data_IF_948185215291
#
_entry.id   IF_948185215291
#
_cell.length_a   1.000
_cell.length_b   1.000
_cell.length_c   1.000
_cell.angle_alpha   90.00
_cell.angle_beta   90.00
_cell.angle_gamma   90.00
#
_symmetry.space_group_name_H-M   'P 1'
#
loop_
_entity.id
_entity.type
_entity.pdbx_description
1 polymer ?
#
# COMPACT_ATOMS: atom_id res chain seq x y z
N UNK A 1 9.49 5.13 -16.10
CA UNK A 1 9.05 3.55 -16.97
C UNK A 1 7.39 3.47 -17.47
N UNK A 2 7.05 3.12 -18.02
CA UNK A 2 5.60 2.62 -18.74
C UNK A 2 4.44 2.36 -17.71
N UNK A 3 3.85 2.39 -17.87
CA UNK A 3 2.36 1.87 -17.13
C UNK A 3 2.40 0.19 -16.56
N UNK A 4 3.04 -0.77 -17.76
CA UNK A 4 3.36 -2.13 -18.10
C UNK A 4 4.32 -2.55 -16.90
N UNK A 5 5.77 -1.44 -16.63
CA UNK A 5 6.64 -1.48 -15.82
C UNK A 5 6.12 -1.22 -14.33
N UNK A 6 5.10 -0.43 -14.41
CA UNK A 6 4.80 -0.05 -12.76
C UNK A 6 3.86 -0.98 -12.24
N UNK A 7 3.31 -1.76 -13.37
CA UNK A 7 2.29 -2.89 -12.93
C UNK A 7 2.91 -3.86 -12.49
N UNK A 8 3.96 -4.26 -13.25
CA UNK A 8 4.95 -5.25 -12.62
C UNK A 8 5.59 -5.31 -11.72
N UNK A 9 6.20 -4.08 -11.15
CA UNK A 9 6.77 -3.42 -10.12
C UNK A 9 5.91 -3.59 -8.76
N UNK A 10 4.27 -3.40 -8.94
CA UNK A 10 3.54 -3.78 -8.39
C UNK A 10 3.20 -5.30 -7.70
N UNK A 11 3.34 -6.26 -8.89
CA UNK A 11 3.03 -7.63 -8.36
C UNK A 11 4.08 -8.24 -8.04
N UNK A 12 5.67 -7.64 -8.33
CA UNK A 12 6.48 -8.22 -7.36
C UNK A 12 6.51 -7.53 -6.34
N UNK A 13 5.95 -6.87 -5.73
CA UNK A 13 5.96 -6.27 -4.26
C UNK A 13 4.89 -6.96 -3.81
N UNK A 14 3.68 -7.30 -4.46
CA UNK A 14 2.52 -7.93 -3.76
C UNK A 14 3.43 -9.62 -3.28
N UNK A 15 4.04 -10.23 -4.41
CA UNK A 15 4.89 -11.47 -4.14
C UNK A 15 5.95 -11.58 -3.26
N UNK A 16 6.76 -10.62 -3.01
CA UNK A 16 8.02 -10.41 -2.17
C UNK A 16 7.70 -9.86 -0.74
N UNK A 17 6.30 -9.28 -0.59
CA UNK A 17 5.62 -9.03 0.72
C UNK A 17 4.81 -10.21 1.26
N UNK A 18 4.16 -10.88 0.26
CA UNK A 18 3.26 -12.25 0.77
C UNK A 18 2.04 -11.57 1.07
N UNK A 19 1.36 -10.59 0.18
CA UNK A 19 0.08 -10.06 -0.07
C UNK A 19 -0.89 -10.01 -0.26
N UNK A 20 -0.43 -11.43 -1.24
CA UNK A 20 -1.48 -11.99 -2.27
C UNK A 20 -3.10 -11.94 -1.73
N UNK A 21 -3.43 -12.38 -0.09
CA UNK A 21 -4.30 -12.76 0.37
C UNK A 21 -5.16 -11.68 0.92
N UNK A 22 -4.31 -10.57 0.96
CA UNK A 22 -4.64 -9.08 1.67
C UNK A 22 -4.99 -7.78 0.73
N UNK A 23 -4.69 -8.06 -0.55
CA UNK A 23 -4.87 -6.68 -1.88
C UNK A 23 -6.21 -6.90 -2.05
N UNK A 24 -6.64 -5.95 -2.06
CA UNK A 24 -8.25 -5.48 -2.54
C UNK A 24 -8.04 -4.58 -3.71
N UNK A 25 -6.81 -4.07 -3.58
CA UNK A 25 -6.54 -2.86 -5.08
C UNK A 25 -5.37 -2.55 -5.16
N UNK A 26 -5.00 -2.79 -6.49
CA UNK A 26 -3.96 -1.88 -7.13
C UNK A 26 -4.23 -0.83 -7.76
N UNK A 27 -3.73 0.58 -7.90
CA UNK A 27 -3.70 1.84 -8.41
C UNK A 27 -2.87 2.45 -8.70
N UNK A 28 -2.54 2.81 -9.83
CA UNK A 28 -1.76 4.03 -10.48
C UNK A 28 -2.21 5.34 -10.31
N UNK A 29 -1.86 6.14 -9.00
CA UNK A 29 -2.34 7.66 -8.58
C UNK A 29 -1.16 8.29 -9.80
N UNK A 30 -1.59 8.88 -10.80
CA UNK A 30 -1.14 9.85 -11.10
C UNK A 30 -0.24 9.14 -12.22
N UNK A 31 0.69 10.41 -13.13
CA UNK A 31 1.30 9.57 -14.00
C UNK A 31 2.89 8.60 -13.56
N UNK A 32 3.21 8.48 -11.74
CA UNK A 32 4.45 8.39 -11.90
C UNK A 32 4.16 7.42 -10.31
N UNK A 33 2.97 7.23 -9.70
CA UNK A 33 2.78 6.62 -8.10
C UNK A 33 1.68 4.99 -8.60
N UNK A 34 2.54 4.25 -7.70
CA UNK A 34 1.77 2.67 -7.74
C UNK A 34 1.74 2.35 -5.94
N UNK A 35 0.40 2.55 -6.06
CA UNK A 35 -0.85 2.24 -4.56
C UNK A 35 -1.60 1.05 -4.55
N UNK A 36 -0.73 0.16 -3.71
CA UNK A 36 -1.46 -1.00 -3.10
C UNK A 36 -2.39 -0.86 -2.28
N UNK A 37 -3.53 -0.64 -2.13
CA UNK A 37 -4.86 -0.70 -0.75
C UNK A 37 -4.52 -2.71 -0.72
N UNK A 38 -4.71 -3.02 1.04
CA UNK A 38 -4.70 -3.81 1.89
C UNK A 38 -5.93 -3.59 2.60
N UNK A 39 -5.96 -4.87 2.73
CA UNK A 39 -7.28 -5.11 4.04
C UNK A 39 -7.04 -5.36 5.07
N UNK A 40 -5.85 -6.22 5.25
CA UNK A 40 -5.16 -6.36 6.83
C UNK A 40 -3.97 -6.02 7.27
N UNK A 41 -4.27 -4.65 8.36
CA UNK A 41 -2.98 -3.73 9.06
C UNK A 41 -1.96 -4.38 9.82
N UNK A 42 -2.80 -5.86 10.15
CA UNK A 42 -1.33 -6.47 10.78
C UNK A 42 -0.10 -6.71 9.61
N UNK A 43 -0.64 -7.41 8.63
CA UNK A 43 0.55 -7.16 7.66
C UNK A 43 1.82 -5.89 7.40
N UNK A 44 1.12 -4.97 7.60
CA UNK A 44 1.68 -3.86 7.48
C UNK A 44 2.66 -3.65 8.96
N UNK A 45 2.33 -4.12 10.06
CA UNK A 45 3.02 -4.00 11.04
C UNK A 45 3.89 -5.02 11.30
N UNK A 46 4.00 -6.11 10.40
CA UNK A 46 5.07 -7.01 10.31
C UNK A 46 6.09 -6.58 9.17
N UNK A 47 6.29 -5.25 8.18
CA UNK A 47 7.25 -4.40 8.28
C UNK A 47 7.85 -3.83 9.16
N UNK A 48 7.72 -3.47 10.22
CA UNK A 48 8.39 -2.90 11.68
C UNK A 48 8.69 -1.42 11.56
N UNK A 49 9.99 -1.40 10.76
CA UNK A 49 10.95 -0.01 10.46
C UNK A 49 10.55 0.64 9.15
N UNK A 50 9.28 1.22 9.01
CA UNK A 50 8.87 2.30 7.95
C UNK A 50 7.24 2.29 7.57
N UNK A 51 6.65 1.77 8.52
CA UNK A 51 4.97 1.91 8.28
C UNK A 51 5.12 3.55 9.13
N UNK A 52 4.26 4.32 8.57
CA UNK A 52 3.69 5.44 9.10
C UNK A 52 2.39 5.43 8.77
N UNK A 53 2.12 6.32 10.08
CA UNK A 53 0.58 6.19 10.30
C UNK A 53 -0.05 7.14 10.70
N UNK A 54 -0.88 7.77 9.75
CA UNK A 54 -1.71 9.32 9.97
C UNK A 54 -3.33 9.06 10.22
N UNK A 55 -3.33 9.63 11.54
CA UNK A 55 -4.53 10.08 11.58
C UNK A 55 -5.08 10.79 11.54
N UNK A 56 -6.38 10.77 11.08
CA UNK A 56 -7.74 12.20 10.43
C UNK A 56 -8.92 11.85 11.00
N UNK A 57 -9.10 13.46 11.47
CA UNK A 57 -10.13 14.00 12.46
C UNK A 57 -10.95 14.01 12.05
N UNK A 58 -12.04 13.62 11.79
CA UNK A 58 -13.60 14.48 10.90
C UNK A 58 -13.63 14.11 9.01
N UNK A 59 -12.81 13.34 9.10
CA UNK A 59 -12.67 12.78 7.85
C UNK A 59 -13.40 11.29 7.52
N UNK A 60 -13.86 10.68 6.33
CA UNK A 60 -14.23 9.97 5.57
C UNK A 60 -13.94 8.60 6.67
N UNK A 61 -12.53 8.61 7.10
CA UNK A 61 -11.82 7.30 7.73
C UNK A 61 -10.81 7.97 9.25
N UNK A 62 -10.90 7.44 10.16
CA UNK A 62 -10.36 7.92 10.95
C UNK A 62 -8.91 7.64 11.50
N UNK A 63 -7.82 6.92 10.53
CA UNK A 63 -6.78 6.35 10.20
C UNK A 63 -6.35 6.15 8.81
N UNK A 64 -5.07 6.21 8.62
CA UNK A 64 -4.58 5.78 6.94
C UNK A 64 -2.73 4.82 7.71
N UNK A 65 -2.21 4.09 7.75
CA UNK A 65 -1.10 3.54 7.58
C UNK A 65 -0.38 2.74 6.43
N UNK A 66 1.00 3.00 6.31
CA UNK A 66 1.25 2.84 4.39
C UNK A 66 2.67 2.60 4.67
N UNK A 67 3.19 1.91 3.95
CA UNK A 67 4.84 1.70 4.06
C UNK A 67 5.46 2.24 2.25
N UNK A 68 6.53 2.34 2.09
CA UNK A 68 6.81 2.43 0.63
C UNK A 68 7.92 1.19 0.22
N UNK A 69 7.90 0.46 -0.45
CA UNK A 69 8.68 -0.98 -0.88
C UNK A 69 8.93 -0.51 -2.06
N UNK A 70 10.22 -0.91 -2.70
CA UNK A 70 11.08 -0.22 -3.91
C UNK A 70 9.98 0.53 -4.80
N UNK A 71 9.85 1.20 -3.85
CA UNK A 71 8.85 2.88 -4.83
C UNK A 71 7.03 2.64 -4.76
N UNK A 72 6.66 1.63 -4.27
CA UNK A 72 5.35 1.11 -3.88
C UNK A 72 4.71 2.10 -3.13
N UNK A 73 3.77 2.46 -3.41
CA UNK A 73 2.96 3.12 -1.45
C UNK A 73 1.92 1.67 -1.21
N UNK A 74 1.66 1.10 -0.17
CA UNK A 74 1.08 0.12 0.53
C UNK A 74 0.39 0.72 1.21
N UNK A 75 -1.06 0.69 1.29
CA UNK A 75 -1.15 1.13 2.76
C UNK A 75 -2.91 0.94 2.87
N UNK A 76 -3.36 0.96 4.12
CA UNK A 76 -4.42 0.28 4.83
C UNK A 76 -5.26 1.38 5.52
N UNK A 77 -6.82 1.74 5.59
CA UNK A 77 -7.46 2.76 6.07
C UNK A 77 -7.98 2.19 7.29
N UNK A 78 -8.14 2.92 8.35
CA UNK A 78 -8.85 2.41 9.38
C UNK A 78 -10.14 3.41 10.01
N UNK A 79 -10.75 2.68 10.61
CA UNK A 79 -12.01 4.03 11.34
C UNK A 79 -11.88 3.40 12.70
#
# INVERSE_FOLDING_TARGET
MSICEKLQLAIDVIKKCDLEKDVLNVVIAHTDKVEILINNENTLLQFGKGVKTVNHKGKMFNSKSSIIVDGVEIYSYHN
#
